data_IF_991057911835
#
_entry.id   IF_991057911835
#
_cell.length_a   1.000
_cell.length_b   1.000
_cell.length_c   1.000
_cell.angle_alpha   90.00
_cell.angle_beta   90.00
_cell.angle_gamma   90.00
#
_symmetry.space_group_name_H-M   'P 1'
#
loop_
_entity.id
_entity.type
_entity.pdbx_description
1 polymer ?
#
# COMPACT_ATOMS: atom_id res chain seq x y z
N UNK A 1 42.79 -12.31 8.82
CA UNK A 1 41.49 -11.79 8.62
C UNK A 1 40.22 -12.55 9.59
N UNK A 2 40.00 -12.06 10.20
CA UNK A 2 38.62 -12.71 11.42
C UNK A 2 36.97 -12.60 10.84
N UNK A 3 36.40 -13.54 11.10
CA UNK A 3 35.44 -13.25 10.43
C UNK A 3 34.10 -13.80 11.63
N UNK A 4 32.70 -12.97 11.66
CA UNK A 4 31.83 -13.42 12.35
C UNK A 4 31.42 -14.98 12.49
N UNK A 5 31.71 -15.25 13.93
CA UNK A 5 31.29 -16.22 14.23
C UNK A 5 29.38 -16.61 14.32
N UNK A 6 28.83 -17.74 13.42
CA UNK A 6 27.74 -17.89 13.32
C UNK A 6 27.23 -19.18 14.09
N UNK A 7 28.01 -20.07 14.70
CA UNK A 7 28.06 -21.25 15.16
C UNK A 7 28.99 -21.52 15.48
N UNK A 8 28.78 -21.52 17.16
CA UNK A 8 29.98 -21.56 18.44
C UNK A 8 29.94 -23.13 18.20
N UNK A 9 29.10 -24.22 17.80
CA UNK A 9 29.47 -25.61 17.68
C UNK A 9 30.76 -26.08 16.80
N UNK A 10 31.22 -25.24 15.64
CA UNK A 10 32.35 -25.31 14.84
C UNK A 10 33.59 -24.41 14.80
N UNK A 11 33.82 -23.82 16.55
CA UNK A 11 34.58 -22.91 16.82
C UNK A 11 35.74 -23.70 17.23
N UNK A 12 36.40 -24.00 17.14
CA UNK A 12 37.94 -24.07 18.42
C UNK A 12 38.53 -23.21 18.75
N UNK A 13 40.04 -23.39 19.45
CA UNK A 13 40.89 -22.54 20.01
C UNK A 13 41.44 -21.92 18.68
N UNK A 14 42.30 -22.28 17.47
CA UNK A 14 42.56 -21.57 16.57
C UNK A 14 41.82 -20.87 15.37
N UNK A 15 40.50 -20.61 15.63
CA UNK A 15 39.56 -20.53 14.77
C UNK A 15 39.21 -18.99 14.82
N UNK A 16 39.86 -18.38 13.77
CA UNK A 16 40.26 -16.55 13.89
C UNK A 16 38.46 -15.67 13.17
N UNK A 17 38.00 -15.70 14.57
CA UNK A 17 36.37 -15.72 15.03
C UNK A 17 35.84 -14.10 15.34
N UNK A 18 35.52 -13.62 15.60
CA UNK A 18 34.71 -12.63 16.78
C UNK A 18 33.30 -13.13 16.64
N UNK A 19 32.78 -12.18 17.84
CA UNK A 19 31.38 -12.20 18.35
C UNK A 19 31.28 -10.55 18.20
N UNK A 20 30.09 -10.46 17.76
CA UNK A 20 29.25 -9.30 17.82
C UNK A 20 28.00 -9.38 18.96
N UNK A 21 27.90 -8.38 19.80
CA UNK A 21 27.58 -8.51 20.97
C UNK A 21 26.79 -6.91 21.10
N UNK A 22 26.03 -6.77 21.91
CA UNK A 22 25.31 -5.62 22.22
C UNK A 22 25.34 -5.38 23.43
N UNK A 23 25.96 -3.89 23.64
CA UNK A 23 26.02 -3.53 25.17
C UNK A 23 24.92 -3.27 25.69
N UNK A 24 24.78 -2.95 27.19
CA UNK A 24 23.66 -2.30 28.05
C UNK A 24 22.95 -0.98 27.17
N UNK A 25 23.85 0.09 26.25
CA UNK A 25 23.89 1.22 25.47
C UNK A 25 23.39 0.89 24.66
N UNK A 26 22.85 0.04 23.99
CA UNK A 26 22.91 -0.38 22.53
C UNK A 26 23.86 0.05 21.13
N UNK A 27 25.06 0.13 22.55
CA UNK A 27 26.75 0.12 20.91
C UNK A 27 26.80 -1.19 20.74
N UNK A 28 27.26 -1.42 19.68
CA UNK A 28 27.33 -2.80 18.92
C UNK A 28 28.80 -3.27 19.63
N UNK A 29 29.42 -4.07 20.26
CA UNK A 29 30.61 -4.61 20.26
C UNK A 29 31.17 -5.98 20.21
N UNK A 30 32.82 -5.67 20.01
CA UNK A 30 33.46 -7.00 19.21
C UNK A 30 34.06 -7.34 20.03
N UNK A 31 33.82 -8.94 20.70
CA UNK A 31 34.52 -9.63 21.39
C UNK A 31 35.25 -10.60 20.42
N UNK A 32 36.89 -10.56 20.81
CA UNK A 32 37.46 -12.21 20.45
C UNK A 32 37.49 -13.27 21.07
N UNK A 33 38.03 -14.39 20.96
CA UNK A 33 38.01 -15.30 21.48
C UNK A 33 39.28 -15.44 22.81
N UNK A 34 38.90 -16.33 23.76
CA UNK A 34 39.73 -16.53 24.38
C UNK A 34 40.85 -17.84 24.45
N UNK A 35 40.83 -18.24 23.33
CA UNK A 35 42.26 -18.97 23.13
C UNK A 35 41.23 -20.29 23.62
N UNK A 36 39.97 -20.71 24.25
CA UNK A 36 39.47 -21.93 24.25
C UNK A 36 38.39 -21.72 23.05
N UNK A 37 37.26 -20.72 22.97
CA UNK A 37 36.32 -20.53 21.83
C UNK A 37 37.10 -19.63 21.23
N UNK A 38 37.68 -20.09 19.91
CA UNK A 38 38.08 -18.65 19.40
C UNK A 38 39.23 -18.67 19.64
N UNK A 39 40.36 -18.05 18.52
CA UNK A 39 41.86 -17.79 18.71
C UNK A 39 41.71 -16.01 19.69
N UNK A 40 42.21 -15.99 20.57
CA UNK A 40 42.70 -15.08 21.41
C UNK A 40 43.89 -13.85 20.83
N UNK A 41 43.53 -12.52 21.12
CA UNK A 41 44.98 -11.74 20.38
C UNK A 41 45.84 -11.53 21.67
N UNK A 42 46.79 -11.40 20.78
CA UNK A 42 48.29 -11.12 21.46
C UNK A 42 48.59 -9.83 21.87
N UNK A 43 49.50 -9.51 23.17
CA UNK A 43 49.68 -8.32 23.01
C UNK A 43 50.56 -7.44 22.32
N UNK A 44 50.15 -6.78 21.54
CA UNK A 44 50.39 -5.90 20.37
C UNK A 44 49.56 -5.63 19.35
N UNK A 45 49.08 -7.05 19.44
CA UNK A 45 48.16 -6.88 17.92
C UNK A 45 47.38 -5.67 17.77
N UNK A 46 47.05 -4.92 16.02
CA UNK A 46 46.49 -3.68 15.93
C UNK A 46 45.22 -4.47 15.15
N UNK A 47 43.74 -3.94 15.66
CA UNK A 47 42.75 -4.31 15.29
C UNK A 47 42.25 -3.35 14.26
N UNK A 48 42.02 -3.41 13.32
CA UNK A 48 41.31 -2.79 11.79
C UNK A 48 39.58 -3.02 12.17
N UNK A 49 38.50 -2.24 11.97
CA UNK A 49 37.11 -2.51 11.80
C UNK A 49 36.82 -1.92 11.02
N UNK A 50 36.29 -2.47 9.88
CA UNK A 50 35.51 -1.73 8.84
C UNK A 50 34.37 -2.09 8.98
N UNK A 51 33.17 -1.63 8.93
CA UNK A 51 32.00 -1.27 9.25
C UNK A 51 30.96 -0.81 8.17
N UNK A 52 29.91 -0.73 8.01
CA UNK A 52 29.27 0.12 6.81
C UNK A 52 27.89 1.47 8.15
N UNK A 53 27.87 2.17 7.78
CA UNK A 53 26.95 2.82 8.23
C UNK A 53 25.74 3.37 7.76
N UNK A 54 24.77 3.40 8.02
CA UNK A 54 23.66 3.47 7.14
C UNK A 54 22.35 4.83 8.22
N UNK A 55 21.50 5.43 7.22
CA UNK A 55 20.47 6.25 8.01
C UNK A 55 19.60 5.64 8.40
N UNK A 56 19.56 4.23 8.26
CA UNK A 56 17.98 3.88 8.76
C UNK A 56 16.62 3.72 7.55
N UNK A 57 15.83 4.52 7.48
CA UNK A 57 14.93 4.68 6.37
C UNK A 57 15.13 5.77 5.95
N UNK A 58 15.85 6.47 6.53
CA UNK A 58 15.99 7.95 5.50
C UNK A 58 15.86 7.62 4.09
N UNK A 59 16.60 6.80 3.43
CA UNK A 59 16.52 6.45 2.01
C UNK A 59 15.30 5.78 1.56
N UNK A 60 14.44 5.71 2.11
CA UNK A 60 13.31 5.04 1.55
C UNK A 60 12.63 5.73 0.80
N UNK A 61 11.86 5.19 0.05
CA UNK A 61 10.90 6.26 -1.15
C UNK A 61 11.59 6.94 -2.30
N UNK A 62 13.02 7.11 -2.02
CA UNK A 62 14.10 8.82 -2.85
C UNK A 62 13.19 8.17 -4.12
N UNK A 63 12.97 9.32 -5.09
CA UNK A 63 12.08 9.71 -6.30
C UNK A 63 13.65 10.46 -7.03
N UNK A 64 13.85 10.79 -6.50
CA UNK A 64 14.89 11.30 -7.50
C UNK A 64 16.60 11.31 -7.16
N UNK A 65 17.21 11.19 -8.48
CA UNK A 65 18.69 10.64 -8.07
C UNK A 65 19.35 11.61 -9.27
N UNK A 66 20.62 12.19 -8.52
CA UNK A 66 21.27 12.74 -9.06
C UNK A 66 22.77 11.96 -9.32
N UNK A 67 23.38 12.03 -10.59
CA UNK A 67 24.83 11.85 -10.47
C UNK A 67 25.88 12.55 -9.80
N UNK A 68 26.69 12.30 -9.47
CA UNK A 68 27.77 13.48 -8.49
C UNK A 68 28.98 12.77 -9.24
N UNK A 69 28.70 11.36 -10.33
CA UNK A 69 30.21 11.12 -10.61
C UNK A 69 30.94 11.31 -12.22
N UNK A 70 32.03 11.35 -12.57
CA UNK A 70 32.44 11.84 -13.67
C UNK A 70 32.36 10.54 -14.87
N UNK A 71 31.26 10.11 -15.72
CA UNK A 71 31.17 8.91 -16.70
C UNK A 71 32.31 9.53 -17.69
N UNK A 72 33.07 8.55 -18.30
CA UNK A 72 33.99 8.66 -19.19
C UNK A 72 34.17 7.83 -20.29
N UNK A 73 33.95 8.65 -21.65
CA UNK A 73 33.66 7.74 -23.16
C UNK A 73 35.03 6.32 -23.38
N UNK A 74 34.39 5.92 -24.36
CA UNK A 74 35.93 5.12 -24.76
C UNK A 74 37.12 5.38 -25.28
N UNK A 75 37.01 7.10 -25.42
CA UNK A 75 38.82 7.53 -25.33
C UNK A 75 39.26 8.41 -24.24
N UNK A 76 38.37 8.10 -23.05
CA UNK A 76 38.78 8.52 -21.80
C UNK A 76 38.37 10.63 -21.37
N UNK A 77 37.67 11.30 -23.06
CA UNK A 77 36.61 12.30 -22.30
C UNK A 77 35.95 12.02 -21.56
N UNK A 78 35.71 13.25 -20.51
CA UNK A 78 34.70 13.61 -19.66
C UNK A 78 32.94 13.53 -20.41
N UNK A 79 32.43 12.80 -20.03
CA UNK A 79 30.88 13.11 -20.66
C UNK A 79 30.01 13.71 -19.31
N UNK A 80 29.87 15.43 -19.97
CA UNK A 80 28.88 16.27 -19.03
C UNK A 80 27.50 16.75 -19.24
N UNK A 81 27.01 16.22 -20.11
CA UNK A 81 25.75 15.78 -20.50
C UNK A 81 25.10 15.21 -21.46
N UNK A 82 23.84 14.86 -21.86
CA UNK A 82 22.83 13.54 -22.06
C UNK A 82 22.60 12.13 -21.15
N UNK A 83 23.08 12.58 -20.04
CA UNK A 83 23.14 12.13 -18.78
C UNK A 83 21.84 12.08 -18.27
N UNK A 84 20.45 11.05 -18.15
CA UNK A 84 19.60 11.05 -17.69
C UNK A 84 19.69 9.89 -16.62
N UNK A 85 19.18 10.37 -15.48
CA UNK A 85 19.20 9.02 -13.85
C UNK A 85 17.87 9.06 -13.80
N UNK A 86 17.15 7.56 -14.36
CA UNK A 86 15.56 7.40 -13.82
C UNK A 86 15.23 6.44 -12.82
N UNK A 87 14.75 6.47 -11.76
CA UNK A 87 14.41 5.74 -10.54
C UNK A 87 13.28 4.41 -11.31
N UNK A 88 13.67 3.41 -11.55
CA UNK A 88 13.36 1.94 -12.13
C UNK A 88 12.48 1.67 -11.15
N UNK A 89 12.47 1.87 -9.76
CA UNK A 89 11.86 1.29 -8.15
C UNK A 89 12.17 2.22 -7.29
N UNK A 90 11.76 2.15 -6.04
CA UNK A 90 12.12 3.24 -5.03
C UNK A 90 13.01 2.28 -3.94
N UNK A 91 14.06 3.02 -3.61
CA UNK A 91 15.00 2.51 -2.71
C UNK A 91 13.75 1.84 -1.85
N UNK A 92 13.89 0.50 -0.87
CA UNK A 92 13.57 0.09 0.44
C UNK A 92 14.59 -0.67 1.03
N UNK A 93 13.78 -1.32 2.12
CA UNK A 93 14.46 -1.95 3.04
C UNK A 93 15.18 -1.26 4.11
N UNK A 94 15.53 0.13 4.32
CA UNK A 94 15.84 0.79 5.42
C UNK A 94 14.63 0.54 6.49
N UNK A 95 14.83 0.13 7.79
CA UNK A 95 14.41 -0.06 8.85
C UNK A 95 15.70 0.64 9.80
N UNK A 96 14.55 1.41 11.21
CA UNK A 96 14.77 1.16 12.04
C UNK A 96 15.01 0.18 13.31
N UNK A 97 15.46 0.11 14.55
CA UNK A 97 16.03 -0.94 15.21
C UNK A 97 14.10 -1.62 15.62
N UNK A 98 14.17 -2.86 15.99
CA UNK A 98 13.09 -3.58 16.50
C UNK A 98 12.73 -3.10 17.50
N UNK A 99 11.42 -2.27 17.96
CA UNK A 99 10.97 -1.97 19.30
C UNK A 99 10.73 -3.18 20.53
N UNK A 100 11.08 -2.71 21.58
CA UNK A 100 10.62 -3.80 22.44
C UNK A 100 9.34 -4.42 22.61
N UNK A 101 8.19 -3.59 22.47
CA UNK A 101 6.90 -4.05 22.09
C UNK A 101 6.33 -4.88 21.16
N UNK A 102 6.98 -4.71 19.79
CA UNK A 102 7.04 -5.41 18.79
C UNK A 102 7.78 -6.80 19.07
N UNK A 103 9.07 -6.90 19.90
CA UNK A 103 10.15 -7.99 20.23
C UNK A 103 8.58 -9.10 20.88
N UNK A 104 8.39 -8.50 22.40
CA UNK A 104 7.42 -9.02 23.29
C UNK A 104 6.09 -10.16 22.04
N UNK A 105 5.69 -9.04 21.25
CA UNK A 105 4.68 -9.23 20.99
C UNK A 105 4.93 -10.73 19.93
N UNK A 106 6.06 -10.47 18.84
CA UNK A 106 6.69 -11.60 18.13
C UNK A 106 7.58 -12.69 18.69
N UNK A 107 8.09 -12.85 19.93
CA UNK A 107 8.76 -13.30 20.39
C UNK A 107 8.29 -14.95 20.69
N UNK A 108 6.97 -14.65 21.50
CA UNK A 108 5.91 -15.87 21.47
C UNK A 108 5.90 -16.91 20.00
N UNK A 109 5.45 -16.16 19.39
CA UNK A 109 4.99 -16.86 18.25
C UNK A 109 6.29 -17.34 17.57
N UNK A 110 7.53 -16.88 17.45
CA UNK A 110 8.71 -17.35 17.27
C UNK A 110 9.15 -18.28 17.79
N UNK A 111 9.17 -18.01 19.26
CA UNK A 111 9.56 -19.61 20.26
C UNK A 111 8.16 -21.23 19.84
N UNK A 112 7.39 -20.77 19.59
CA UNK A 112 6.45 -21.58 19.47
C UNK A 112 6.18 -22.30 18.17
N UNK A 113 6.92 -21.36 16.75
CA UNK A 113 7.73 -21.84 15.60
C UNK A 113 8.31 -23.26 15.32
N UNK A 114 9.01 -23.18 16.54
CA UNK A 114 10.70 -23.62 16.85
C UNK A 114 11.97 -23.80 15.63
N UNK A 115 11.80 -22.75 15.03
CA UNK A 115 12.49 -22.60 14.07
C UNK A 115 12.08 -23.80 12.50
N UNK A 116 10.43 -23.61 12.76
CA UNK A 116 10.29 -24.44 11.87
C UNK A 116 8.97 -23.83 11.44
N UNK A 117 8.63 -23.44 9.66
CA UNK A 117 7.48 -22.86 8.93
C UNK A 117 6.30 -24.07 8.59
N UNK A 118 5.37 -24.53 9.54
CA UNK A 118 4.35 -25.98 8.69
C UNK A 118 2.97 -25.10 8.95
N UNK A 119 2.46 -24.51 9.86
CA UNK A 119 1.43 -23.85 10.10
C UNK A 119 1.31 -22.58 9.45
N UNK A 120 0.44 -21.40 9.01
CA UNK A 120 0.35 -20.40 8.29
C UNK A 120 1.13 -19.62 9.45
N UNK A 121 0.68 -19.50 10.57
CA UNK A 121 1.20 -18.51 11.24
C UNK A 121 2.56 -18.67 11.96
N UNK A 122 3.28 -20.17 11.70
CA UNK A 122 4.79 -20.16 11.82
C UNK A 122 5.16 -19.25 10.35
N UNK A 123 4.87 -19.11 9.40
CA UNK A 123 5.44 -18.14 8.16
C UNK A 123 4.63 -16.29 8.83
N UNK A 124 4.04 -16.28 9.27
CA UNK A 124 3.44 -15.05 9.95
C UNK A 124 5.26 -14.64 11.20
N UNK A 125 5.39 -15.38 11.74
CA UNK A 125 6.04 -15.29 12.36
C UNK A 125 7.42 -15.27 11.83
N UNK A 126 8.04 -16.00 11.32
CA UNK A 126 9.61 -16.17 10.54
C UNK A 126 9.51 -15.06 9.92
N UNK A 127 9.01 -14.74 8.33
CA UNK A 127 9.11 -13.65 7.45
C UNK A 127 9.23 -12.35 8.28
N UNK A 128 8.83 -11.77 9.03
CA UNK A 128 9.24 -10.34 10.21
C UNK A 128 11.03 -10.31 9.87
N UNK A 129 11.19 -11.44 10.66
CA UNK A 129 13.12 -11.96 10.99
C UNK A 129 13.72 -11.84 9.73
N UNK A 130 13.07 -12.56 8.60
CA UNK A 130 13.70 -12.74 7.05
C UNK A 130 13.83 -11.45 6.99
N UNK A 131 12.69 -10.86 6.65
CA UNK A 131 12.39 -9.25 5.84
C UNK A 131 11.83 -8.31 7.06
N UNK A 132 12.32 -7.80 7.80
CA UNK A 132 12.03 -6.90 8.41
C UNK A 132 11.14 -5.84 8.19
N UNK A 133 11.26 -5.25 7.19
CA UNK A 133 10.53 -3.96 6.37
C UNK A 133 9.43 -4.97 5.75
N UNK A 134 8.56 -5.45 6.46
CA UNK A 134 7.50 -5.79 6.66
C UNK A 134 6.27 -4.93 7.32
N UNK A 135 5.61 -4.19 6.27
CA UNK A 135 4.10 -4.01 6.47
C UNK A 135 2.96 -5.01 7.68
N UNK A 136 2.61 -5.83 6.38
CA UNK A 136 1.99 -6.90 6.65
C UNK A 136 1.99 -7.82 5.86
N UNK A 137 1.31 -9.02 6.24
CA UNK A 137 2.00 -10.57 5.54
C UNK A 137 0.56 -11.69 5.57
N UNK A 138 -0.31 -11.82 4.38
CA UNK A 138 -1.00 -12.90 4.58
C UNK A 138 -0.59 -14.49 4.16
N UNK A 139 -1.33 -15.35 4.97
CA UNK A 139 -0.87 -16.51 4.27
C UNK A 139 -1.77 -17.25 4.62
N UNK A 140 -1.76 -18.17 3.63
CA UNK A 140 -2.60 -19.45 3.55
C UNK A 140 -2.15 -20.52 2.65
N UNK A 141 -2.98 -21.64 3.20
CA UNK A 141 -2.30 -23.06 1.99
C UNK A 141 -3.26 -22.95 0.51
N UNK A 142 -2.46 -23.78 -0.25
CA UNK A 142 -3.08 -24.05 -1.76
C UNK A 142 -4.03 -24.45 -1.64
N UNK A 143 -4.52 -25.17 -0.60
CA UNK A 143 -5.94 -25.79 -1.08
C UNK A 143 -6.99 -24.77 -0.67
N UNK A 144 -6.55 -23.59 -0.48
CA UNK A 144 -7.62 -22.88 -0.54
C UNK A 144 -7.76 -21.44 -1.75
N UNK A 145 -6.49 -21.65 -2.28
CA UNK A 145 -6.56 -21.07 -3.80
C UNK A 145 -7.65 -21.71 -4.68
N UNK A 146 -7.86 -20.86 -6.06
CA UNK A 146 -8.39 -21.24 -6.98
C UNK A 146 -8.05 -21.18 -8.52
N UNK A 147 -7.39 -22.58 -9.14
CA UNK A 147 -7.97 -23.61 -8.94
C UNK A 147 -6.64 -24.14 -7.69
N UNK A 148 -7.39 -24.97 -6.44
CA UNK A 148 -6.02 -25.63 -5.89
C UNK A 148 -5.42 -25.81 -6.21
N UNK A 149 -3.88 -26.14 -5.36
CA UNK A 149 -3.03 -26.21 -5.54
C UNK A 149 -2.08 -26.66 -4.69
N UNK A 150 -2.06 -28.44 -4.21
CA UNK A 150 -1.81 -28.78 -2.77
C UNK A 150 0.07 -28.87 -2.93
N UNK A 151 0.73 -28.69 -1.74
CA UNK A 151 1.86 -29.06 -1.20
C UNK A 151 2.49 -27.06 -1.23
N UNK A 152 1.61 -26.42 -1.75
CA UNK A 152 1.77 -25.17 -1.44
C UNK A 152 1.23 -24.33 -0.53
N UNK A 153 2.05 -23.00 -0.18
CA UNK A 153 1.74 -21.97 1.01
C UNK A 153 1.55 -20.73 0.25
N UNK A 154 0.81 -20.06 -0.01
CA UNK A 154 1.13 -18.56 -0.77
C UNK A 154 1.04 -17.35 0.28
N UNK A 155 2.30 -16.74 -0.32
CA UNK A 155 2.58 -15.51 0.93
C UNK A 155 1.98 -14.44 -0.01
N UNK A 156 1.15 -13.83 0.94
CA UNK A 156 1.08 -12.04 0.41
C UNK A 156 2.19 -11.45 1.35
N UNK A 157 3.07 -10.00 1.09
CA UNK A 157 4.01 -9.65 1.67
C UNK A 157 3.83 -7.98 1.21
N UNK A 158 3.22 -7.14 2.07
CA UNK A 158 2.64 -6.25 1.62
C UNK A 158 4.40 -5.80 2.41
N UNK A 159 4.77 -4.72 1.83
CA UNK A 159 5.84 -4.16 2.23
C UNK A 159 5.48 -2.18 3.47
N UNK A 160 6.07 -1.93 4.08
CA UNK A 160 5.92 -0.84 4.69
C UNK A 160 6.03 0.22 3.70
N UNK A 161 6.69 0.54 2.56
CA UNK A 161 7.10 1.66 1.35
C UNK A 161 6.59 1.50 -0.02
N UNK A 162 6.58 0.21 0.09
CA UNK A 162 5.79 -0.25 -1.25
C UNK A 162 4.80 -0.95 -1.41
N UNK A 163 3.87 -1.04 -2.90
CA UNK A 163 2.40 -1.76 -2.67
C UNK A 163 2.86 -3.43 -3.17
N UNK A 164 4.15 -4.21 -3.09
CA UNK A 164 4.43 -4.74 -3.81
C UNK A 164 6.13 -5.31 -3.54
N UNK A 165 6.59 -6.31 -3.44
CA UNK A 165 8.33 -7.01 -3.62
C UNK A 165 8.59 -6.77 -4.91
N UNK A 166 9.93 -6.32 -5.10
CA UNK A 166 10.38 -6.59 -6.41
C UNK A 166 10.69 -7.77 -5.98
N UNK A 167 11.17 -8.52 -7.46
CA UNK A 167 11.59 -10.27 -8.15
C UNK A 167 12.75 -10.67 -7.27
N UNK A 168 13.41 -9.28 -6.80
CA UNK A 168 15.14 -9.82 -6.45
C UNK A 168 14.84 -9.99 -4.67
N UNK A 169 13.65 -9.36 -4.63
CA UNK A 169 13.38 -9.52 -3.03
C UNK A 169 12.75 -10.34 -2.66
N UNK A 170 11.83 -11.02 -3.58
CA UNK A 170 10.95 -12.10 -3.11
C UNK A 170 12.15 -13.54 -3.50
N UNK A 171 13.42 -13.33 -4.25
CA UNK A 171 14.12 -14.60 -4.12
C UNK A 171 14.80 -14.84 -3.26
N UNK A 172 15.18 -12.98 -2.14
CA UNK A 172 15.96 -13.24 -1.50
C UNK A 172 15.29 -13.86 0.01
N UNK A 173 13.73 -13.35 0.10
CA UNK A 173 13.04 -13.84 1.28
C UNK A 173 12.78 -15.84 0.91
N UNK A 174 12.59 -15.74 -0.33
CA UNK A 174 12.30 -16.87 -0.44
C UNK A 174 13.52 -18.00 -0.57
N UNK A 175 14.87 -17.83 -0.74
CA UNK A 175 15.97 -18.24 -0.01
C UNK A 175 16.25 -18.90 1.51
N UNK A 176 15.92 -17.72 2.00
CA UNK A 176 15.76 -17.26 3.50
C UNK A 176 14.92 -18.47 4.31
N UNK A 177 13.60 -18.32 3.13
CA UNK A 177 12.60 -19.41 4.07
C UNK A 177 13.13 -20.68 4.00
N UNK A 178 13.32 -21.40 3.02
CA UNK A 178 13.73 -22.96 2.79
C UNK A 178 14.28 -23.13 3.58
N UNK A 179 15.10 -22.38 4.61
CA UNK A 179 15.97 -22.99 6.00
C UNK A 179 14.70 -23.46 6.86
N UNK A 180 13.89 -22.77 6.59
CA UNK A 180 12.95 -22.96 7.76
C UNK A 180 11.52 -23.78 7.41
N UNK A 181 11.50 -23.83 6.06
CA UNK A 181 9.89 -24.89 5.59
C UNK A 181 10.59 -26.62 5.23
N UNK A 182 9.81 -27.10 5.82
CA UNK A 182 8.96 -28.21 5.57
C UNK A 182 9.36 -28.78 4.19
N UNK A 183 10.14 -29.83 3.67
CA UNK A 183 10.50 -30.31 2.64
C UNK A 183 9.26 -30.33 1.44
N UNK A 184 8.18 -31.04 2.24
CA UNK A 184 7.25 -31.38 1.41
C UNK A 184 6.02 -30.00 1.13
N UNK A 185 6.40 -28.82 1.68
CA UNK A 185 5.59 -27.63 1.33
C UNK A 185 6.68 -26.26 0.55
N UNK A 186 5.90 -26.28 -0.69
CA UNK A 186 6.60 -25.03 -1.11
C UNK A 186 6.08 -24.17 -0.84
N UNK A 187 6.69 -22.99 -0.53
CA UNK A 187 6.50 -21.55 0.08
C UNK A 187 6.58 -20.51 -1.52
N UNK A 188 5.96 -20.09 -1.93
CA UNK A 188 5.29 -19.16 -2.82
C UNK A 188 4.94 -17.54 -2.81
N UNK A 189 6.12 -16.93 -3.37
CA UNK A 189 5.24 -15.22 -2.80
C UNK A 189 4.39 -14.67 -4.09
N UNK A 190 3.07 -14.34 -3.54
CA UNK A 190 2.13 -13.52 -4.59
C UNK A 190 2.29 -12.39 -4.26
N UNK A 191 2.00 -11.30 -5.18
CA UNK A 191 1.86 -9.73 -4.99
C UNK A 191 0.44 -9.92 -4.34
N UNK A 192 0.56 -9.07 -3.22
CA UNK A 192 -0.59 -8.68 -2.11
C UNK A 192 -1.95 -7.96 -3.41
N UNK A 193 -2.99 -8.10 -3.56
CA UNK A 193 -4.31 -7.40 -4.16
C UNK A 193 -4.23 -6.27 -3.12
N UNK A 194 -4.44 -5.40 -3.50
CA UNK A 194 -5.01 -4.00 -2.52
C UNK A 194 -6.01 -3.20 -2.77
N UNK A 195 -7.06 -3.10 -1.67
CA UNK A 195 -8.15 -2.36 -1.59
C UNK A 195 -8.41 -1.13 -1.71
N UNK A 196 -7.95 -0.17 -1.90
CA UNK A 196 -8.47 1.01 -1.95
C UNK A 196 -9.35 1.85 -1.35
N UNK A 197 -9.43 2.44 -0.64
CA UNK A 197 -11.12 3.35 -0.19
C UNK A 197 -10.31 4.93 -0.51
N UNK A 198 -10.83 5.26 -1.36
CA UNK A 198 -11.02 6.64 -1.85
C UNK A 198 -12.07 7.67 -1.27
N UNK A 199 -11.72 8.64 -0.97
CA UNK A 199 -12.68 9.47 0.13
C UNK A 199 -13.14 10.94 -0.50
N UNK A 200 -13.83 11.07 -0.89
CA UNK A 200 -14.82 12.52 -1.24
C UNK A 200 -15.97 12.88 -0.07
N UNK A 201 -14.87 14.17 0.66
CA UNK A 201 -15.52 14.36 1.69
C UNK A 201 -16.29 16.41 1.65
N UNK A 202 -17.17 16.56 1.76
CA UNK A 202 -17.56 17.94 1.93
C UNK A 202 -17.57 18.23 3.14
N UNK A 203 -16.68 19.09 3.45
CA UNK A 203 -16.49 19.34 5.38
C UNK A 203 -17.04 20.91 5.83
N UNK A 204 -17.83 20.94 6.65
CA UNK A 204 -18.23 22.33 6.82
C UNK A 204 -17.53 22.62 8.02
N UNK A 205 -17.23 24.16 7.93
CA UNK A 205 -16.23 24.83 8.70
C UNK A 205 -17.35 26.36 9.46
N UNK A 206 -17.26 26.98 11.10
CA UNK A 206 -17.69 28.00 10.97
C UNK A 206 -16.53 28.84 11.41
N UNK A 207 -16.42 30.11 10.61
CA UNK A 207 -15.61 30.96 10.04
C UNK A 207 -14.89 31.57 11.24
N UNK A 208 -16.34 31.87 12.52
CA UNK A 208 -16.06 32.59 13.98
C UNK A 208 -15.48 31.83 14.63
N UNK A 209 -15.18 30.94 14.54
CA UNK A 209 -14.16 29.96 15.57
C UNK A 209 -12.54 29.36 15.00
N UNK A 210 -12.55 29.56 14.15
CA UNK A 210 -11.05 29.95 13.68
C UNK A 210 -10.83 31.12 13.00
N UNK A 211 -9.43 31.25 12.53
CA UNK A 211 -8.65 32.14 12.18
C UNK A 211 -8.20 31.73 10.55
N UNK A 212 -8.49 29.88 10.40
CA UNK A 212 -7.61 29.32 9.63
C UNK A 212 -8.16 29.78 8.23
N UNK A 213 -7.73 29.55 7.24
CA UNK A 213 -7.65 29.65 6.09
C UNK A 213 -8.60 28.02 5.71
N UNK A 214 -9.33 28.09 4.50
CA UNK A 214 -9.88 26.72 3.99
C UNK A 214 -9.30 25.62 3.74
N UNK A 215 -7.94 26.29 3.13
CA UNK A 215 -6.96 25.31 2.81
C UNK A 215 -6.14 25.19 3.84
N UNK A 216 -6.05 25.56 4.98
CA UNK A 216 -4.93 25.29 5.82
C UNK A 216 -6.46 23.98 7.13
N UNK A 217 -7.55 24.29 6.97
CA UNK A 217 -8.67 23.29 7.38
C UNK A 217 -8.96 21.88 6.46
N UNK A 218 -8.59 22.13 5.34
CA UNK A 218 -8.22 21.26 4.29
C UNK A 218 -7.14 20.17 4.53
N UNK A 219 -6.29 21.01 4.76
CA UNK A 219 -4.78 20.41 4.95
C UNK A 219 -4.78 19.82 6.89
N UNK A 220 -5.43 20.32 7.32
CA UNK A 220 -5.63 19.48 8.71
C UNK A 220 -6.52 18.27 8.41
N UNK A 221 -7.69 18.07 7.59
CA UNK A 221 -8.21 16.72 7.67
C UNK A 221 -7.61 15.41 6.63
N UNK A 222 -6.56 16.44 5.81
CA UNK A 222 -5.77 15.26 5.06
C UNK A 222 -4.71 14.96 5.68
N UNK A 223 -4.17 15.71 6.83
CA UNK A 223 -3.26 15.44 7.73
C UNK A 223 -3.43 13.94 8.32
N UNK A 224 -4.75 14.30 8.96
CA UNK A 224 -5.40 13.73 9.85
C UNK A 224 -5.70 11.95 9.26
N UNK A 225 -6.05 12.16 7.79
CA UNK A 225 -6.70 11.13 7.36
C UNK A 225 -4.95 10.53 6.85
N UNK A 226 -3.87 10.87 6.58
CA UNK A 226 -3.05 10.42 6.77
C UNK A 226 -2.06 9.77 7.85
N UNK A 227 -2.71 10.61 9.01
CA UNK A 227 -2.29 9.77 10.46
C UNK A 227 -3.01 8.58 10.43
N UNK A 228 -4.42 8.46 10.38
CA UNK A 228 -5.13 7.11 10.01
C UNK A 228 -4.99 6.41 9.45
N UNK A 229 -4.28 6.31 8.11
CA UNK A 229 -3.95 5.34 6.87
C UNK A 229 -2.46 4.89 7.67
N UNK A 230 -1.91 5.32 8.43
CA UNK A 230 -0.66 4.81 8.98
C UNK A 230 -0.76 4.34 10.54
N UNK A 231 -2.05 4.30 10.79
CA UNK A 231 -1.88 4.05 12.71
C UNK A 231 -1.95 2.46 12.35
N UNK A 232 -2.20 1.38 11.14
CA UNK A 232 -1.88 -0.20 11.45
C UNK A 232 -3.35 -0.29 11.76
N UNK A 233 -4.38 0.47 12.04
CA UNK A 233 -5.70 -0.03 12.55
C UNK A 233 -6.58 -0.58 11.77
N UNK A 234 -6.80 -0.52 10.29
CA UNK A 234 -7.18 -1.13 9.72
C UNK A 234 -5.76 -1.59 8.18
N UNK A 235 -5.17 -1.03 8.01
CA UNK A 235 -4.38 -1.21 6.72
C UNK A 235 -3.38 -2.28 7.12
N UNK A 236 -4.16 -3.51 6.92
CA UNK A 236 -3.36 -4.86 7.08
C UNK A 236 -4.06 -5.92 6.13
N UNK A 237 -4.09 -7.05 5.97
CA UNK A 237 -4.67 -8.18 4.89
C UNK A 237 -6.03 -8.61 6.46
N UNK A 238 -7.32 -8.87 5.46
CA UNK A 238 -8.19 -8.90 6.41
C UNK A 238 -8.87 -7.83 7.19
N UNK A 239 -8.26 -6.44 6.97
CA UNK A 239 -8.47 -5.27 7.69
C UNK A 239 -10.16 -5.32 7.84
N UNK A 240 -10.47 -4.11 8.69
CA UNK A 240 -11.80 -4.05 8.64
C UNK A 240 -11.80 -2.91 8.89
N UNK A 241 -12.77 -1.82 7.91
CA UNK A 241 -12.86 -0.41 7.77
C UNK A 241 -14.15 0.04 9.04
N UNK A 242 -13.91 1.07 9.44
CA UNK A 242 -15.32 1.50 9.71
C UNK A 242 -15.76 3.07 9.48
N UNK A 243 -16.88 3.51 8.93
CA UNK A 243 -17.24 4.75 8.44
C UNK A 243 -17.58 5.51 9.79
N UNK A 244 -17.91 5.35 10.60
CA UNK A 244 -17.96 6.20 11.59
C UNK A 244 -17.05 6.92 12.96
N UNK A 245 -15.68 5.93 12.50
CA UNK A 245 -14.66 6.02 12.69
C UNK A 245 -14.02 7.36 12.16
N UNK A 246 -14.51 7.11 10.75
CA UNK A 246 -13.61 8.09 9.67
C UNK A 246 -14.25 9.13 9.75
N UNK A 247 -15.94 9.26 10.34
CA UNK A 247 -16.91 10.59 9.87
C UNK A 247 -15.71 11.71 11.48
N UNK A 248 -15.76 10.73 12.53
CA UNK A 248 -14.71 11.23 13.76
C UNK A 248 -13.30 11.82 13.57
N UNK A 249 -12.86 11.28 13.10
CA UNK A 249 -11.51 11.35 12.87
C UNK A 249 -11.57 13.03 11.34
N UNK A 250 -12.25 12.84 10.87
CA UNK A 250 -12.77 14.00 10.49
C UNK A 250 -12.91 15.13 11.29
N UNK A 251 -13.89 15.25 11.93
CA UNK A 251 -14.74 16.02 12.62
C UNK A 251 -13.45 16.56 13.80
N UNK A 252 -12.83 15.42 14.02
CA UNK A 252 -11.98 16.18 15.19
C UNK A 252 -10.69 16.56 14.86
N UNK A 253 -10.49 16.94 13.51
CA UNK A 253 -9.25 16.78 12.98
C UNK A 253 -9.06 18.60 12.99
N UNK A 254 -10.25 19.28 13.33
CA UNK A 254 -9.70 20.63 13.56
C UNK A 254 -11.33 21.69 14.70
N UNK A 255 -11.16 21.96 15.40
CA UNK A 255 -12.13 22.59 16.58
C UNK A 255 -13.52 23.49 15.91
N UNK A 256 -13.06 23.87 14.27
CA UNK A 256 -14.04 24.67 13.63
C UNK A 256 -14.74 23.75 13.19
N UNK A 257 -14.55 22.59 12.78
CA UNK A 257 -15.60 22.03 11.69
C UNK A 257 -17.01 21.72 12.53
N UNK A 258 -17.83 21.65 11.80
CA UNK A 258 -19.23 21.47 12.68
C UNK A 258 -19.96 20.32 12.04
N UNK A 259 -19.74 19.54 10.73
CA UNK A 259 -20.57 18.45 10.10
C UNK A 259 -19.27 18.10 8.89
N UNK A 260 -18.91 16.89 8.43
CA UNK A 260 -18.93 16.43 6.89
C UNK A 260 -20.18 15.31 6.73
N UNK A 261 -19.99 15.41 5.24
CA UNK A 261 -20.76 14.95 4.32
C UNK A 261 -19.59 14.24 3.29
N UNK A 262 -19.34 12.23 3.72
CA UNK A 262 -18.41 11.57 3.14
C UNK A 262 -18.85 10.43 2.36
N UNK A 263 -18.27 10.63 1.03
CA UNK A 263 -18.69 9.54 0.36
C UNK A 263 -17.44 8.76 -0.60
N UNK A 264 -17.88 7.02 0.26
CA UNK A 264 -16.66 6.09 -0.27
C UNK A 264 -16.53 5.69 -1.60
N UNK A 265 -15.78 5.32 -2.17
CA UNK A 265 -15.17 4.24 -3.27
C UNK A 265 -14.39 3.20 -2.65
N UNK A 266 -14.88 1.87 -2.97
CA UNK A 266 -13.44 1.00 -3.55
C UNK A 266 -12.63 0.90 -4.85
N UNK A 267 -12.01 1.06 -5.01
CA UNK A 267 -11.00 1.52 -6.25
C UNK A 267 -9.94 0.03 -5.98
N UNK A 268 -9.71 -0.54 -6.94
CA UNK A 268 -8.66 -1.40 -6.91
C UNK A 268 -7.68 -1.40 -8.40
N UNK A 269 -6.72 -1.53 -8.86
CA UNK A 269 -5.32 -0.93 -9.71
C UNK A 269 -5.34 -2.36 -10.31
N UNK A 270 -5.83 -2.47 -11.41
CA UNK A 270 -5.32 -3.58 -12.50
C UNK A 270 -4.52 -3.31 -13.11
N UNK A 271 -3.23 -4.32 -13.50
CA UNK A 271 -2.25 -4.14 -14.28
C UNK A 271 -3.08 -4.63 -15.42
N UNK A 272 -2.63 -3.87 -16.78
CA UNK A 272 -3.96 -4.63 -18.06
C UNK A 272 -2.14 -5.08 -18.66
N UNK A 273 -2.42 -6.16 -19.73
CA UNK A 273 -1.58 -6.09 -20.84
C UNK A 273 -2.22 -5.31 -22.08
N UNK A 274 -1.00 -5.02 -22.40
CA UNK A 274 -1.14 -4.15 -23.56
C UNK A 274 -1.34 -4.55 -24.76
N UNK A 275 -2.02 -4.28 -25.90
CA UNK A 275 -2.76 -4.78 -27.42
C UNK A 275 -2.72 -5.97 -27.02
N UNK A 276 -3.09 -6.88 -26.05
CA UNK A 276 -3.84 -8.14 -25.85
C UNK A 276 -5.13 -8.03 -25.76
N UNK A 277 -5.84 -8.97 -26.13
CA UNK A 277 -7.03 -9.12 -25.54
C UNK A 277 -7.39 -10.25 -24.78
N UNK A 278 -7.26 -9.62 -23.40
CA UNK A 278 -7.50 -9.92 -21.86
C UNK A 278 -8.73 -9.99 -21.52
N UNK A 279 -9.12 -10.98 -20.56
CA UNK A 279 -10.58 -10.82 -19.42
C UNK A 279 -10.16 -10.47 -18.16
N UNK A 280 -10.46 -9.98 -17.47
CA UNK A 280 -10.24 -8.74 -16.08
C UNK A 280 -11.36 -10.04 -15.35
N UNK A 281 -11.21 -10.18 -14.31
CA UNK A 281 -12.14 -10.09 -13.37
C UNK A 281 -11.44 -9.46 -11.67
N UNK A 282 -12.63 -9.04 -11.01
CA UNK A 282 -12.16 -7.88 -10.54
C UNK A 282 -13.12 -7.92 -9.29
N UNK A 283 -12.25 -8.40 -8.40
CA UNK A 283 -13.66 -9.13 -6.58
C UNK A 283 -13.46 -7.99 -6.10
N UNK A 284 -14.13 -7.07 -5.49
CA UNK A 284 -13.71 -6.03 -3.88
C UNK A 284 -14.37 -6.78 -2.89
N UNK A 285 -14.69 -8.08 -2.61
CA UNK A 285 -15.50 -9.03 -1.70
C UNK A 285 -16.61 -7.93 -0.51
N UNK A 286 -17.11 -6.87 -1.59
CA UNK A 286 -18.21 -6.40 -0.26
C UNK A 286 -19.01 -5.71 -1.90
N UNK A 287 -19.99 -5.74 -1.21
CA UNK A 287 -20.93 -5.48 -2.04
C UNK A 287 -21.36 -4.37 -2.78
N UNK A 288 -21.52 -4.08 -3.69
CA UNK A 288 -21.45 -2.79 -4.85
C UNK A 288 -23.02 -2.28 -4.88
N UNK A 289 -22.55 -0.88 -4.34
CA UNK A 289 -24.59 -0.31 -4.71
C UNK A 289 -24.82 -0.20 -6.19
N UNK A 290 -25.95 -0.56 -6.10
CA UNK A 290 -26.67 -1.04 -7.45
C UNK A 290 -27.11 0.78 -7.69
N UNK A 291 -26.06 1.26 -8.91
CA UNK A 291 -26.69 2.50 -9.61
C UNK A 291 -27.73 2.33 -10.98
N UNK A 292 -27.65 3.48 -11.07
CA UNK A 292 -28.66 3.79 -12.30
C UNK A 292 -27.95 4.04 -13.54
N UNK A 293 -28.86 3.73 -14.78
CA UNK A 293 -28.17 4.22 -16.35
C UNK A 293 -27.69 6.04 -16.05
N UNK A 294 -28.47 6.79 -15.47
CA UNK A 294 -28.17 7.87 -15.23
C UNK A 294 -27.20 8.48 -14.26
N UNK A 295 -26.92 7.76 -13.18
CA UNK A 295 -26.02 7.75 -11.96
C UNK A 295 -25.25 6.10 -11.38
N UNK A 296 -24.33 5.70 -12.68
CA UNK A 296 -23.61 4.94 -12.17
C UNK A 296 -22.82 4.65 -11.14
N UNK A 297 -22.44 3.48 -10.61
CA UNK A 297 -22.06 2.71 -9.18
C UNK A 297 -20.43 2.64 -9.47
N UNK A 298 -19.85 2.74 -10.85
CA UNK A 298 -18.98 1.96 -11.03
C UNK A 298 -18.39 2.63 -12.19
N UNK A 299 -16.98 3.03 -12.37
CA UNK A 299 -16.10 4.24 -12.96
C UNK A 299 -14.42 3.42 -13.19
N UNK A 300 -14.43 3.85 -14.19
CA UNK A 300 -12.92 3.63 -14.69
C UNK A 300 -11.78 4.99 -14.57
N UNK A 301 -10.39 4.51 -14.44
CA UNK A 301 -10.15 5.61 -15.36
C UNK A 301 -9.86 5.74 -16.50
N UNK A 302 -9.56 6.72 -17.06
CA UNK A 302 -9.36 6.83 -18.99
C UNK A 302 -8.60 5.84 -19.05
N UNK A 303 -8.56 5.62 -20.51
CA UNK A 303 -7.57 4.81 -21.50
C UNK A 303 -7.91 4.63 -22.88
N UNK A 304 -7.26 4.15 -23.74
CA UNK A 304 -6.79 4.33 -25.31
C UNK A 304 -7.38 2.51 -25.73
N UNK A 305 -8.07 2.33 -26.62
CA UNK A 305 -8.36 1.40 -27.36
C UNK A 305 -7.74 0.70 -28.62
N UNK A 306 -7.23 -0.25 -28.67
CA UNK A 306 -6.45 -0.13 -30.47
C UNK A 306 -7.77 0.01 -31.54
N UNK A 307 -7.05 0.80 -32.52
CA UNK A 307 -8.04 1.07 -33.34
C UNK A 307 -8.70 2.28 -33.17
N UNK A 308 -8.48 3.38 -32.04
CA UNK A 308 -8.65 4.32 -31.52
C UNK A 308 -7.71 5.50 -30.73
N UNK A 309 -6.62 6.10 -31.51
CA UNK A 309 -5.70 7.22 -30.42
C UNK A 309 -6.23 8.57 -30.20
N UNK A 310 -7.26 8.77 -31.05
CA UNK A 310 -8.25 10.02 -30.64
C UNK A 310 -8.73 10.39 -29.09
N UNK A 311 -9.34 8.91 -29.01
CA UNK A 311 -10.81 9.14 -27.98
C UNK A 311 -9.83 8.72 -26.72
N UNK A 312 -10.37 9.07 -24.84
CA UNK A 312 -10.35 8.48 -23.93
C UNK A 312 -11.53 7.78 -23.52
N UNK A 313 -11.26 6.86 -23.51
CA UNK A 313 -12.27 5.85 -23.28
C UNK A 313 -12.34 5.55 -21.71
N UNK A 314 -13.95 5.17 -21.19
CA UNK A 314 -14.41 4.72 -19.44
C UNK A 314 -14.91 3.73 -19.22
N UNK A 315 -15.31 3.13 -18.54
CA UNK A 315 -16.05 2.14 -17.84
C UNK A 315 -16.91 2.58 -16.84
N UNK A 316 -18.43 2.48 -17.26
CA UNK A 316 -19.14 2.50 -16.23
C UNK A 316 -20.59 1.43 -16.08
N UNK A 317 -21.07 1.72 -15.24
CA UNK A 317 -22.57 0.60 -15.09
C UNK A 317 -23.63 1.29 -15.65
N UNK A 318 -24.48 0.32 -15.77
CA UNK A 318 -25.91 0.52 -16.44
C UNK A 318 -27.40 0.77 -15.37
N UNK A 319 -26.83 0.21 -14.37
CA UNK A 319 -27.62 -0.15 -13.13
C UNK A 319 -27.89 -1.68 -13.16
N UNK A 320 -28.26 -2.36 -14.52
CA UNK A 320 -28.87 -3.56 -14.46
C UNK A 320 -28.00 -4.43 -14.37
N UNK A 321 -27.00 -4.48 -14.61
CA UNK A 321 -25.52 -5.78 -14.53
C UNK A 321 -25.12 -5.84 -15.62
N UNK A 322 -24.58 -4.87 -16.35
CA UNK A 322 -23.66 -4.82 -17.77
C UNK A 322 -22.66 -3.05 -17.26
N UNK A 323 -21.26 -3.94 -17.86
CA UNK A 323 -20.84 -2.73 -18.72
C UNK A 323 -20.86 -2.02 -19.26
N UNK A 324 -20.47 -0.48 -19.72
CA UNK A 324 -20.91 0.32 -20.88
C UNK A 324 -19.42 0.58 -20.79
N UNK A 325 -19.28 0.95 -22.20
CA UNK A 325 -17.74 1.83 -22.89
C UNK A 325 -18.33 3.10 -23.39
N UNK A 326 -17.58 4.23 -22.92
CA UNK A 326 -17.95 5.36 -23.23
C UNK A 326 -16.74 6.27 -23.12
N UNK A 327 -17.14 7.29 -24.49
CA UNK A 327 -15.75 8.47 -24.34
C UNK A 327 -16.64 10.06 -24.27
N UNK A 328 -15.70 10.99 -23.68
CA UNK A 328 -16.60 12.25 -24.10
C UNK A 328 -16.45 12.84 -24.90
N UNK A 329 -17.34 13.76 -25.32
CA UNK A 329 -17.09 14.28 -26.38
C UNK A 329 -16.53 15.90 -26.15
N UNK A 330 -15.90 16.47 -27.15
CA UNK A 330 -15.66 17.91 -26.73
C UNK A 330 -16.81 19.06 -26.68
N UNK A 331 -18.08 18.51 -26.46
CA UNK A 331 -19.19 19.22 -25.88
C UNK A 331 -19.26 19.11 -24.50
N UNK A 332 -18.80 17.69 -24.01
CA UNK A 332 -19.18 17.52 -22.80
C UNK A 332 -20.33 16.30 -22.29
N UNK A 333 -20.54 15.85 -23.43
CA UNK A 333 -21.89 14.68 -23.88
C UNK A 333 -21.10 13.23 -23.89
N UNK A 334 -21.59 12.50 -23.18
CA UNK A 334 -21.23 11.16 -23.13
C UNK A 334 -21.72 10.33 -24.24
N UNK A 335 -20.48 9.63 -25.17
CA UNK A 335 -21.07 8.50 -26.32
C UNK A 335 -20.79 7.26 -25.42
N UNK A 336 -22.11 6.61 -25.93
CA UNK A 336 -21.87 4.94 -25.41
C UNK A 336 -21.10 4.27 -27.07
N UNK A 337 -20.37 3.28 -26.85
CA UNK A 337 -19.77 2.82 -27.69
C UNK A 337 -20.80 1.14 -27.38
N UNK A 338 -21.40 0.68 -28.59
CA UNK A 338 -22.07 -0.27 -28.47
C UNK A 338 -21.31 -1.70 -28.47
N UNK A 339 -21.76 -2.69 -27.43
CA UNK A 339 -21.15 -3.97 -26.92
C UNK A 339 -21.34 -4.32 -25.75
N UNK A 340 -20.77 -5.79 -25.67
CA UNK A 340 -21.17 -6.38 -24.01
C UNK A 340 -19.62 -6.41 -23.65
N UNK A 341 -19.05 -5.09 -23.13
CA UNK A 341 -18.04 -4.92 -22.49
C UNK A 341 -17.48 -5.21 -21.69
N UNK A 342 -18.92 -6.05 -20.49
CA UNK A 342 -19.11 -6.81 -19.29
C UNK A 342 -19.77 -6.94 -18.31
N UNK A 343 -19.27 -7.76 -17.36
CA UNK A 343 -20.83 -7.41 -16.37
C UNK A 343 -20.38 -7.09 -14.93
N UNK A 344 -21.78 -6.51 -13.82
CA UNK A 344 -20.94 -6.01 -12.73
C UNK A 344 -22.42 -7.29 -11.74
N UNK A 345 -21.74 -8.12 -10.92
CA UNK A 345 -22.35 -8.29 -9.75
C UNK A 345 -22.22 -7.64 -8.25
N UNK A 346 -23.57 -6.99 -8.67
CA UNK A 346 -23.50 -6.31 -7.19
C UNK A 346 -23.33 -7.10 -6.39
N UNK A 347 -24.06 -8.19 -5.49
CA UNK A 347 -24.31 -8.87 -4.96
C UNK A 347 -22.93 -9.15 -4.00
N UNK A 348 -22.11 -9.91 -5.21
CA UNK A 348 -20.95 -10.72 -4.81
C UNK A 348 -20.00 -9.46 -4.88
N UNK A 349 -20.39 -8.47 -5.53
CA UNK A 349 -18.84 -7.18 -5.47
C UNK A 349 -17.63 -7.79 -6.65
N UNK A 350 -18.51 -8.37 -7.69
CA UNK A 350 -17.75 -8.62 -8.76
C UNK A 350 -17.75 -7.97 -10.26
N UNK A 351 -16.78 -7.31 -10.87
CA UNK A 351 -16.89 -7.08 -11.99
C UNK A 351 -16.11 -7.48 -13.35
N UNK A 352 -16.73 -8.22 -14.41
CA UNK A 352 -15.78 -8.82 -15.32
C UNK A 352 -15.76 -7.97 -16.59
N UNK A 353 -14.43 -7.60 -16.91
CA UNK A 353 -14.39 -6.61 -17.96
C UNK A 353 -13.81 -8.02 -19.50
N UNK A 354 -14.77 -7.93 -20.25
CA UNK A 354 -14.32 -8.90 -21.75
C UNK A 354 -13.78 -8.38 -23.02
N UNK A 355 -12.80 -8.57 -23.36
CA UNK A 355 -12.07 -8.71 -24.55
C UNK A 355 -11.98 -7.58 -24.90
N UNK A 356 -11.62 -6.41 -23.90
CA UNK A 356 -11.01 -5.24 -24.00
C UNK A 356 -9.54 -5.28 -24.39
N UNK A 357 -9.36 -4.37 -25.50
CA UNK A 357 -7.80 -4.49 -26.25
C UNK A 357 -7.59 -3.14 -25.54
N UNK A 358 -6.52 -2.62 -24.64
CA UNK A 358 -6.25 -1.24 -24.12
C UNK A 358 -4.79 -0.89 -24.52
N UNK A 359 -4.77 -0.31 -25.60
CA UNK A 359 -3.15 0.46 -26.12
C UNK A 359 -2.19 1.21 -25.18
N UNK A 360 -3.18 2.22 -24.32
CA UNK A 360 -2.32 2.94 -23.47
C UNK A 360 -3.97 2.85 -22.17
N UNK A 361 -3.29 3.12 -20.87
CA UNK A 361 -4.21 3.92 -19.86
C UNK A 361 -3.76 4.85 -19.24
N UNK A 362 -4.38 6.13 -18.86
CA UNK A 362 -3.75 7.55 -18.30
C UNK A 362 -3.35 7.19 -16.97
N UNK A 363 -3.25 6.23 -16.39
CA UNK A 363 -2.27 6.06 -15.06
C UNK A 363 -1.18 5.25 -15.00
N UNK A 364 0.02 5.59 -15.28
CA UNK A 364 1.60 5.18 -15.04
C UNK A 364 1.31 3.44 -15.02
N UNK A 365 2.64 2.94 -15.38
CA UNK A 365 2.70 1.47 -15.15
C UNK A 365 1.37 0.66 -15.88
N UNK A 366 0.84 1.12 -16.62
CA UNK A 366 -0.69 -0.07 -17.70
C UNK A 366 -1.05 -0.56 -16.54
N UNK A 367 -1.27 0.83 -15.64
CA UNK A 367 -2.54 0.68 -14.27
C UNK A 367 -4.25 1.00 -14.84
N UNK A 368 -4.78 0.29 -15.18
CA UNK A 368 -6.24 0.65 -15.35
C UNK A 368 -7.31 0.59 -13.34
N UNK A 369 -7.57 1.88 -13.49
CA UNK A 369 -8.05 1.81 -11.79
C UNK A 369 -9.83 1.70 -11.88
N UNK A 370 -10.08 0.48 -11.36
CA UNK A 370 -11.90 0.57 -11.02
C UNK A 370 -12.49 0.80 -9.84
N UNK A 371 -13.07 2.09 -9.87
CA UNK A 371 -13.79 2.06 -8.50
C UNK A 371 -15.05 1.96 -8.71
N UNK A 372 -15.93 1.19 -7.17
CA UNK A 372 -16.86 0.87 -7.17
C UNK A 372 -17.73 1.89 -5.65
N UNK A 373 -18.74 2.34 -5.99
CA UNK A 373 -19.74 2.62 -4.67
C UNK A 373 -19.58 1.33 -3.64
N UNK A 374 -19.32 1.41 -2.79
CA UNK A 374 -20.04 0.22 -2.01
C UNK A 374 -21.36 0.30 -1.13
N UNK A 375 -22.27 -0.45 -1.54
CA UNK A 375 -23.37 -0.75 -0.29
C UNK A 375 -23.71 -0.32 1.17
N UNK A 376 -22.56 -1.17 1.70
CA UNK A 376 -22.66 -0.30 2.90
C UNK A 376 -21.07 0.09 2.80
N UNK A 377 -21.18 1.33 3.60
CA UNK A 377 -19.87 2.08 3.83
C UNK A 377 -19.20 1.33 5.12
N UNK A 378 -19.46 0.46 5.26
CA UNK A 378 -18.15 -0.44 6.16
C UNK A 378 -17.83 -1.00 5.54
N UNK A 379 -15.95 -1.26 5.07
CA UNK A 379 -15.31 -2.14 4.30
C UNK A 379 -14.73 -2.87 4.99
N UNK A 380 -15.07 -4.16 4.51
CA UNK A 380 -13.88 -5.82 5.31
C UNK A 380 -13.57 -5.90 4.18
N UNK A 381 -12.04 -6.19 4.15
CA UNK A 381 -11.03 -6.58 3.28
C UNK A 381 -11.36 -8.22 3.12
N UNK A 382 -11.31 -9.23 2.28
CA UNK A 382 -10.67 -10.85 2.49
C UNK A 382 -9.17 -10.81 2.88
N UNK A 383 -9.12 -11.96 3.11
CA UNK A 383 -7.94 -12.62 4.61
C UNK A 383 -6.37 -12.01 3.15
N UNK A 384 -6.81 -12.00 1.60
CA UNK A 384 -5.69 -11.72 0.82
C UNK A 384 -5.63 -10.30 0.20
N UNK A 385 -6.55 -9.73 0.74
CA UNK A 385 -6.90 -8.07 0.55
C UNK A 385 -6.27 -7.28 0.78
N UNK A 386 -5.12 -6.39 1.29
CA UNK A 386 -4.70 -5.43 1.90
C UNK A 386 -5.51 -4.39 1.94
N UNK A 387 -6.19 -3.72 3.21
CA UNK A 387 -7.10 -2.44 2.66
C UNK A 387 -6.25 -1.09 3.54
N UNK A 388 -6.50 -0.32 2.65
CA UNK A 388 -5.56 1.30 2.67
C UNK A 388 -6.53 2.06 1.86
N UNK A 389 -6.02 3.64 2.86
CA UNK A 389 -6.85 4.71 2.05
C UNK A 389 -6.18 5.48 0.33
N UNK A 390 -7.54 5.19 -0.16
CA UNK A 390 -5.92 6.22 -1.51
C UNK A 390 -6.49 7.80 -1.23
N UNK A 391 -5.20 7.32 -0.86
CA UNK A 391 -4.95 9.39 -0.17
C UNK A 391 -4.53 10.33 -2.10
N UNK A 392 -3.88 9.41 -2.55
CA UNK A 392 -4.05 10.39 -4.34
C UNK A 392 -4.45 10.51 -4.83
N UNK A 393 -6.27 9.96 -4.36
CA UNK A 393 -7.06 10.07 -4.85
C UNK A 393 -8.73 10.69 -3.74
N UNK A 394 -8.15 11.00 -2.50
CA UNK A 394 -9.34 11.63 -1.78
C UNK A 394 -9.05 12.69 -2.28
N UNK A 395 -10.45 13.54 -2.22
CA UNK A 395 -10.94 14.33 -1.90
C UNK A 395 -11.25 15.43 -1.03
N UNK A 396 -10.86 16.48 -0.71
CA UNK A 396 -11.46 17.41 0.67
C UNK A 396 -12.24 18.64 0.52
N UNK A 397 -13.36 18.99 0.16
CA UNK A 397 -13.88 20.15 -0.05
C UNK A 397 -14.28 20.57 1.63
N UNK A 398 -13.41 22.29 1.67
CA UNK A 398 -13.88 22.50 2.71
C UNK A 398 -14.73 24.10 2.38
N UNK A 399 -16.01 24.05 2.89
CA UNK A 399 -17.13 25.46 2.66
C UNK A 399 -17.53 25.70 4.13
N UNK A 400 -18.08 26.99 4.12
CA UNK A 400 -18.16 27.68 5.44
C UNK A 400 -19.59 27.26 5.54
N UNK A 401 -20.00 26.68 6.63
CA UNK A 401 -21.42 26.15 7.47
C UNK A 401 -21.99 27.97 7.95
N UNK A 402 -22.72 28.09 6.83
CA UNK A 402 -23.65 29.52 6.83
C UNK A 402 -24.60 29.18 7.79
N UNK A 403 -25.05 28.75 8.33
CA UNK A 403 -26.01 28.09 9.73
C UNK A 403 -25.43 28.18 11.04
N UNK A 404 -24.77 27.43 11.06
CA UNK A 404 -23.79 28.22 12.46
C UNK A 404 -22.47 29.28 12.43
N UNK A 405 -22.51 30.23 11.38
CA UNK A 405 -21.60 30.97 11.17
C UNK A 405 -22.64 32.51 11.45
N UNK A 406 -24.11 32.03 11.29
CA UNK A 406 -25.06 33.05 11.31
C UNK A 406 -25.61 33.65 9.93
N UNK A 407 -24.22 33.55 9.18
CA UNK A 407 -24.45 34.01 7.36
C UNK A 407 -25.20 33.69 7.06
N UNK A 408 -26.40 33.41 7.31
CA UNK A 408 -27.99 32.55 6.07
C UNK A 408 -28.98 32.99 7.37
N UNK A 409 -28.76 34.64 7.31
CA UNK A 409 -29.87 34.67 8.35
C UNK A 409 -31.53 34.59 8.05
N UNK A 410 -31.22 34.85 6.37
CA UNK A 410 -32.59 34.93 5.43
C UNK A 410 -33.19 33.65 5.33
N UNK A 411 -32.46 32.57 5.14
CA UNK A 411 -33.09 30.80 5.22
C UNK A 411 -34.04 30.15 6.28
N UNK A 412 -33.59 31.17 7.68
CA UNK A 412 -33.95 30.69 9.46
C UNK A 412 -34.40 31.43 9.77
N UNK A 413 -35.39 32.40 9.57
CA UNK A 413 -36.37 33.79 10.02
C UNK A 413 -37.47 33.63 9.82
N UNK A 414 -38.75 33.02 10.48
CA UNK A 414 -39.73 32.91 10.11
C UNK A 414 -39.72 34.90 10.07
N UNK A 415 -40.12 35.28 8.70
CA UNK A 415 -40.59 36.65 8.55
C UNK A 415 -41.90 36.74 8.92
N UNK A 416 -42.57 37.43 10.20
CA UNK A 416 -43.76 37.12 10.49
C UNK A 416 -44.47 38.37 9.38
N UNK A 417 -45.44 37.56 8.42
CA UNK A 417 -46.23 38.78 7.45
C UNK A 417 -47.06 39.68 8.49
N UNK A 418 -46.93 40.67 8.19
CA UNK A 418 -47.15 42.05 8.99
C UNK A 418 -49.04 41.85 8.32
N UNK A 419 -49.36 41.01 7.84
CA UNK A 419 -50.64 40.78 7.48
C UNK A 419 -52.14 40.70 8.40
N UNK A 420 -51.22 41.20 9.46
CA UNK A 420 -52.54 41.10 10.76
C UNK A 420 -52.68 42.93 10.84
N UNK A 421 -53.54 42.76 10.01
CA UNK A 421 -54.12 43.90 10.29
C UNK A 421 -55.49 43.92 9.31
#
# INVERSE_FOLDING_TARGET
KYLQATDITKIDSNSKVFFLEESEYEIPEILFGDGKVGKDLENGDVVSVSYSTSNGTGANGLKVFENIGTFRDNNGQSITSGITVTATSFPDGGARAETTESIKFAAPKFYSAFGRAVSTRDYEAIIPQIYPNVGSIACYGGEEAEPPEFGKVFLAIKPKNADKLSLSEKNVVLKKLREYSVAAIQPTIIDPSILFIDIDSFVYFNPNITRKEPSEVKNAVLGSLNVLNNSGEFNKFGGKFKYSKLQSIIDKSEAAITSNITRLKMRKNVTVDLNARVNYKICYGNRIKQGTSTKPCVSSSGFKIVGDDFNIFYLNDDGAGSLRLYYVKGTGEFEYVDGLWGTVDYGMGEIVINDLIISMTSVANNQLQIAATPESNDIISLRETYLTLGIDNTTVSVVEDTISSGSNISGTGVVPESSYS
#
